data_IF_045344655543
#
_entry.id   IF_045344655543
#
_cell.length_a   1.000
_cell.length_b   1.000
_cell.length_c   1.000
_cell.angle_alpha   90.00
_cell.angle_beta   90.00
_cell.angle_gamma   90.00
#
_symmetry.space_group_name_H-M   'P 1'
#
loop_
_entity.id
_entity.type
_entity.pdbx_description
1 polymer ?
#
# COMPACT_ATOMS: atom_id res chain seq x y z
N UNK A 1 -19.39 6.06 13.33
CA UNK A 1 -18.74 4.64 12.37
C UNK A 1 -20.07 4.94 11.52
N UNK A 2 -19.77 4.32 10.85
CA UNK A 2 -21.64 3.94 9.47
C UNK A 2 -21.67 2.51 9.91
N UNK A 3 -22.88 2.51 9.98
CA UNK A 3 -23.34 0.90 10.01
C UNK A 3 -22.87 0.39 8.28
N UNK A 4 -22.53 -0.93 8.84
CA UNK A 4 -22.07 -1.72 7.13
C UNK A 4 -22.35 -3.05 7.14
N UNK A 5 -23.84 -2.98 7.69
CA UNK A 5 -24.53 -4.35 8.73
C UNK A 5 -25.32 -4.94 7.49
N UNK A 6 -26.07 -4.34 6.60
CA UNK A 6 -26.44 -4.54 5.53
C UNK A 6 -25.94 -4.56 4.29
N UNK A 7 -24.41 -4.40 4.30
CA UNK A 7 -24.16 -3.89 2.80
C UNK A 7 -23.37 -5.28 2.07
N UNK A 8 -23.37 -5.49 1.03
CA UNK A 8 -22.86 -6.62 0.37
C UNK A 8 -21.26 -6.60 0.72
N UNK A 9 -20.93 -8.36 1.03
CA UNK A 9 -19.47 -8.43 0.45
C UNK A 9 -19.22 -8.43 -0.84
N UNK A 10 -18.02 -7.28 -0.92
CA UNK A 10 -17.45 -7.19 -2.51
C UNK A 10 -15.51 -7.20 -1.89
N UNK A 11 -15.02 -7.31 -3.13
CA UNK A 11 -13.67 -7.19 -3.03
C UNK A 11 -13.45 -5.75 -3.30
N UNK A 12 -12.69 -5.01 -2.31
CA UNK A 12 -12.46 -3.18 -2.16
C UNK A 12 -11.17 -3.35 -2.52
N UNK A 13 -10.75 -2.30 -3.60
CA UNK A 13 -9.55 -2.04 -3.75
C UNK A 13 -8.83 -0.57 -3.86
N UNK A 14 -8.05 -0.37 -3.17
CA UNK A 14 -7.33 0.98 -3.18
C UNK A 14 -6.12 1.66 -3.36
N UNK A 15 -5.73 2.30 -3.83
CA UNK A 15 -4.35 2.84 -4.10
C UNK A 15 -3.68 4.52 -3.72
N UNK A 16 -2.84 4.50 -3.14
CA UNK A 16 -2.83 5.83 -2.45
C UNK A 16 -0.97 6.42 -2.95
N UNK A 17 -0.60 7.56 -3.01
CA UNK A 17 0.67 7.84 -3.01
C UNK A 17 1.09 9.03 -2.05
N UNK A 18 2.72 8.94 -1.78
CA UNK A 18 2.99 9.82 -0.91
C UNK A 18 3.92 10.23 -1.51
N UNK A 19 4.97 12.09 -1.24
CA UNK A 19 6.04 12.03 -1.84
C UNK A 19 6.36 13.20 -0.66
N UNK A 20 7.85 12.46 -0.92
CA UNK A 20 8.75 13.11 0.30
C UNK A 20 10.01 13.79 -0.86
N UNK A 21 9.76 15.53 -0.89
CA UNK A 21 11.03 16.14 -1.70
C UNK A 21 11.71 16.42 -0.68
N UNK A 22 13.43 16.36 -1.58
CA UNK A 22 14.41 16.49 -0.79
C UNK A 22 15.59 17.03 -1.55
N UNK A 23 17.23 17.50 -1.31
CA UNK A 23 18.31 17.99 -2.14
C UNK A 23 18.83 16.56 -2.75
N UNK A 24 18.96 16.74 -4.25
CA UNK A 24 19.83 15.92 -4.93
C UNK A 24 20.57 15.19 -3.99
N UNK A 25 21.33 15.74 -3.24
CA UNK A 25 22.81 14.82 -2.13
C UNK A 25 21.78 14.17 -1.47
N UNK A 26 20.88 14.64 -0.45
CA UNK A 26 20.10 13.36 0.29
C UNK A 26 19.77 12.09 -0.73
N UNK A 27 18.73 11.99 -1.66
CA UNK A 27 18.67 11.39 -2.04
C UNK A 27 19.56 10.54 -3.39
N UNK A 28 20.43 11.05 -3.21
CA UNK A 28 21.81 10.38 -3.64
C UNK A 28 22.30 9.34 -2.60
N UNK A 29 23.15 9.86 -1.40
CA UNK A 29 23.09 9.33 -0.31
C UNK A 29 21.80 8.51 0.27
N UNK A 30 20.68 8.21 -0.25
CA UNK A 30 19.60 7.09 -0.01
C UNK A 30 20.09 5.82 -0.85
N UNK A 31 19.79 6.55 -2.37
CA UNK A 31 19.97 5.04 -3.12
C UNK A 31 21.63 4.68 -3.33
N UNK A 32 22.72 5.31 -3.05
CA UNK A 32 24.10 5.22 -2.51
C UNK A 32 24.07 4.35 -1.12
N UNK A 33 22.99 4.32 -0.09
CA UNK A 33 22.80 3.41 1.10
C UNK A 33 23.84 4.08 2.25
N UNK A 34 23.97 5.36 1.51
CA UNK A 34 24.92 6.01 2.85
C UNK A 34 24.45 6.28 3.90
N UNK A 35 23.34 6.42 4.39
CA UNK A 35 22.41 6.95 5.45
C UNK A 35 22.38 6.20 6.97
N UNK A 36 23.26 6.65 7.78
CA UNK A 36 23.77 6.39 8.96
C UNK A 36 22.67 5.42 9.63
N UNK A 37 21.29 5.77 9.36
CA UNK A 37 20.19 4.86 10.07
C UNK A 37 19.92 3.87 9.13
N UNK A 38 20.69 3.40 8.02
CA UNK A 38 20.61 1.81 7.35
C UNK A 38 19.44 2.12 5.78
N UNK A 39 18.92 1.12 5.83
CA UNK A 39 18.17 1.23 4.23
C UNK A 39 16.88 1.73 4.24
N UNK A 40 16.76 3.21 4.06
CA UNK A 40 15.41 3.78 4.06
C UNK A 40 14.33 3.84 3.14
N UNK A 41 14.53 3.13 2.17
CA UNK A 41 13.79 2.27 1.05
C UNK A 41 12.96 1.24 1.74
N UNK A 42 13.49 0.49 2.00
CA UNK A 42 13.19 -0.96 2.67
C UNK A 42 12.55 -0.51 4.51
N UNK A 43 13.30 0.00 5.35
CA UNK A 43 12.26 0.70 6.36
C UNK A 43 11.12 1.16 6.20
N UNK A 44 10.59 2.30 5.12
CA UNK A 44 10.30 2.72 4.91
C UNK A 44 8.91 2.08 4.38
N UNK A 45 9.05 1.41 3.48
CA UNK A 45 7.75 -0.10 2.90
C UNK A 45 7.46 -0.95 3.99
N UNK A 46 8.41 -1.24 5.04
CA UNK A 46 7.94 -1.64 5.92
C UNK A 46 7.08 -1.50 7.26
N UNK A 47 7.45 -0.07 7.38
CA UNK A 47 6.86 1.08 8.15
C UNK A 47 5.16 1.07 7.44
N UNK A 48 5.53 1.38 6.56
CA UNK A 48 3.94 1.35 6.05
C UNK A 48 3.22 0.10 5.84
N UNK A 49 3.91 -0.78 5.53
CA UNK A 49 2.86 -2.52 5.87
C UNK A 49 2.43 -2.46 7.16
N UNK A 50 3.02 -2.13 8.10
CA UNK A 50 2.80 -2.09 9.78
C UNK A 50 1.39 -1.20 10.18
N UNK A 51 1.34 0.06 9.42
CA UNK A 51 0.68 1.12 9.70
C UNK A 51 -0.87 1.01 8.84
N UNK A 52 -0.88 0.56 7.51
CA UNK A 52 -1.78 -0.09 6.94
C UNK A 52 -2.60 -1.18 7.45
N UNK A 53 -1.92 -2.20 8.44
CA UNK A 53 -2.33 -2.91 9.07
C UNK A 53 -3.01 -2.35 10.06
N UNK A 54 -2.61 -1.50 10.79
CA UNK A 54 -3.37 -0.43 12.18
C UNK A 54 -4.03 1.02 11.77
N UNK A 55 -4.87 0.78 10.35
CA UNK A 55 -5.21 2.20 9.91
C UNK A 55 -6.28 2.94 11.08
N UNK A 56 -7.32 1.25 11.37
CA UNK A 56 -8.40 1.41 12.61
C UNK A 56 -8.46 1.16 13.86
N UNK A 57 -6.88 1.27 14.11
CA UNK A 57 -6.40 1.99 15.51
C UNK A 57 -5.85 3.46 15.56
N UNK A 58 -5.96 3.81 14.12
CA UNK A 58 -5.27 5.57 14.19
C UNK A 58 -6.57 6.00 13.76
N UNK A 59 -7.02 5.79 12.99
CA UNK A 59 -8.47 6.40 12.72
C UNK A 59 -9.25 5.88 13.24
N UNK A 60 -10.42 6.94 13.75
CA UNK A 60 -11.54 7.22 15.12
C UNK A 60 -12.75 5.51 14.39
N UNK A 61 -13.09 6.23 13.15
CA UNK A 61 -14.45 5.67 12.70
C UNK A 61 -14.23 4.60 11.28
N UNK A 62 -12.66 4.18 10.95
CA UNK A 62 -12.57 3.01 10.07
C UNK A 62 -12.50 1.54 10.80
N UNK A 63 -13.04 0.75 10.12
CA UNK A 63 -13.75 -0.43 10.70
C UNK A 63 -12.49 -1.16 10.26
N UNK A 64 -11.87 -2.12 11.45
CA UNK A 64 -11.08 -3.47 10.70
C UNK A 64 -11.15 -3.55 9.64
N UNK A 65 -10.20 -3.63 8.41
CA UNK A 65 -11.19 -4.57 7.19
C UNK A 65 -9.62 -6.18 7.37
N UNK A 66 -10.41 -6.89 6.41
CA UNK A 66 -9.68 -7.86 6.75
C UNK A 66 -8.41 -8.02 5.30
N UNK A 67 -7.95 -7.08 5.15
CA UNK A 67 -6.49 -7.37 4.11
C UNK A 67 -5.85 -8.26 3.87
N UNK A 68 -6.35 -8.84 2.51
CA UNK A 68 -6.15 -9.61 1.85
C UNK A 68 -4.47 -9.69 0.29
N UNK A 69 -4.38 -8.17 0.37
CA UNK A 69 -3.61 -7.52 -0.21
C UNK A 69 -3.12 -6.26 0.47
N UNK A 70 -1.31 -5.40 1.00
CA UNK A 70 -1.18 -4.20 0.92
C UNK A 70 0.46 -4.62 0.63
N UNK A 71 0.76 -4.06 -0.09
CA UNK A 71 2.07 -3.34 -1.08
C UNK A 71 1.96 -2.28 -0.62
N UNK A 72 3.37 -1.94 -0.38
CA UNK A 72 4.30 -0.50 -0.23
C UNK A 72 5.16 -0.69 -1.11
N UNK A 73 5.72 0.65 -1.94
CA UNK A 73 6.54 0.81 -2.52
C UNK A 73 6.99 1.88 -2.35
N UNK A 74 8.44 2.06 -2.13
CA UNK A 74 9.34 3.22 -1.87
C UNK A 74 10.65 3.43 -2.94
N UNK A 75 9.91 4.33 -4.56
CA UNK A 75 11.32 4.55 -5.00
C UNK A 75 11.29 6.03 -5.54
N UNK A 76 12.88 6.13 -5.35
CA UNK A 76 13.56 7.41 -5.98
C UNK A 76 13.17 8.08 -7.29
N UNK A 77 12.74 9.52 -7.37
CA UNK A 77 12.55 10.00 -8.38
C UNK A 77 13.67 11.32 -8.49
N UNK A 78 14.75 10.73 -9.31
CA UNK A 78 15.50 11.66 -9.41
C UNK A 78 15.46 13.54 -10.26
N UNK A 79 14.10 13.30 -11.03
CA UNK A 79 13.91 14.48 -11.78
C UNK A 79 13.29 15.57 -11.21
N UNK A 80 12.28 14.69 -9.94
CA UNK A 80 11.42 15.49 -9.06
C UNK A 80 12.12 15.99 -7.90
N UNK A 81 13.67 15.42 -7.12
CA UNK A 81 14.68 15.15 -6.28
C UNK A 81 13.81 14.57 -5.14
N UNK A 82 13.17 13.43 -5.19
CA UNK A 82 12.10 12.99 -3.82
C UNK A 82 12.35 11.47 -3.98
N UNK A 83 12.27 10.98 -2.85
CA UNK A 83 11.15 9.95 -2.57
C UNK A 83 9.64 9.49 -3.26
N UNK A 84 9.13 8.73 -4.47
CA UNK A 84 7.79 8.51 -4.10
C UNK A 84 6.91 7.30 -3.56
N UNK A 85 6.18 7.41 -2.65
CA UNK A 85 5.79 6.30 -1.99
C UNK A 85 4.20 5.79 -3.06
N UNK A 86 4.31 4.68 -3.41
CA UNK A 86 2.85 4.64 -4.09
C UNK A 86 2.39 3.09 -2.89
N UNK A 87 1.31 3.02 -2.88
CA UNK A 87 0.49 2.02 -1.77
C UNK A 87 -0.72 1.62 -2.87
N UNK A 88 -0.71 -0.31 -2.34
CA UNK A 88 -2.12 -1.08 -3.19
C UNK A 88 -2.67 -1.61 -2.05
N UNK A 89 -4.49 -1.38 -1.57
CA UNK A 89 -4.74 -2.52 -0.65
C UNK A 89 -5.69 -3.10 -1.33
N UNK A 90 -6.19 -4.22 -0.79
CA UNK A 90 -7.29 -4.88 -1.38
C UNK A 90 -7.77 -5.94 0.41
N UNK A 91 -9.23 -5.77 -0.03
CA UNK A 91 -9.59 -6.80 0.72
C UNK A 91 -11.58 -7.58 0.31
N UNK A 92 -11.78 -8.29 1.23
CA UNK A 92 -13.12 -8.58 1.01
C UNK A 92 -13.81 -8.24 1.86
N UNK A 93 -15.10 -7.61 1.82
CA UNK A 93 -15.43 -7.32 3.13
C UNK A 93 -16.93 -6.16 2.46
N UNK A 94 -17.39 -5.63 3.42
CA UNK A 94 -18.54 -4.39 3.24
C UNK A 94 -18.07 -3.18 3.46
N UNK A 95 -16.65 -2.89 3.62
CA UNK A 95 -16.06 -1.37 3.39
C UNK A 95 -14.61 -1.10 2.76
N UNK A 96 -14.30 0.12 2.38
CA UNK A 96 -13.59 -0.01 1.69
C UNK A 96 -12.05 0.37 2.22
N UNK A 97 -11.06 0.25 1.52
CA UNK A 97 -9.72 0.02 2.35
C UNK A 97 -9.13 1.37 1.80
N UNK A 98 -9.60 2.43 1.68
CA UNK A 98 -9.13 3.88 1.24
C UNK A 98 -7.49 4.22 2.39
N UNK A 99 -8.56 4.35 3.40
CA UNK A 99 -7.23 4.50 5.00
C UNK A 99 -6.50 3.69 5.12
N UNK A 100 -6.53 2.34 4.85
CA UNK A 100 -5.52 1.38 4.77
C UNK A 100 -3.95 1.70 3.80
N UNK A 101 -4.77 1.99 2.86
CA UNK A 101 -3.68 2.57 1.62
C UNK A 101 -3.00 3.96 2.18
N UNK A 102 -3.63 4.88 2.17
CA UNK A 102 -3.39 6.35 2.98
C UNK A 102 -2.54 6.22 3.65
N UNK A 103 -2.93 5.51 4.87
CA UNK A 103 -2.55 5.75 6.34
C UNK A 103 -0.77 4.36 6.14
N UNK A 104 -0.70 3.47 5.37
CA UNK A 104 0.18 2.64 4.55
C UNK A 104 1.10 4.39 4.12
N UNK A 105 0.68 5.10 2.78
CA UNK A 105 1.88 5.81 2.13
C UNK A 105 2.37 7.06 3.26
N UNK A 106 1.06 7.53 4.23
CA UNK A 106 1.76 8.82 5.10
C UNK A 106 2.82 8.31 6.25
N UNK A 107 2.39 7.20 6.71
CA UNK A 107 3.58 6.45 7.34
C UNK A 107 4.75 6.10 7.21
N UNK A 108 4.83 5.72 6.19
CA UNK A 108 6.46 5.35 4.98
C UNK A 108 6.77 6.65 4.59
N UNK A 109 6.60 7.62 4.50
CA UNK A 109 6.59 9.07 3.95
C UNK A 109 7.36 9.60 5.34
N UNK A 110 6.47 9.52 6.52
CA UNK A 110 7.05 10.01 7.91
C UNK A 110 8.25 9.07 8.44
N UNK A 111 8.16 7.73 8.16
CA UNK A 111 9.67 6.77 8.28
C UNK A 111 10.83 7.44 7.57
N UNK A 112 10.60 7.71 5.73
CA UNK A 112 11.72 8.56 5.34
C UNK A 112 12.05 9.83 5.79
N UNK A 113 11.09 10.96 6.55
CA UNK A 113 11.57 11.64 6.51
C UNK A 113 12.29 12.03 8.37
N UNK A 114 11.84 10.82 9.07
CA UNK A 114 12.52 10.74 10.28
C UNK A 114 13.99 9.79 10.19
N UNK A 115 14.27 9.12 9.18
CA UNK A 115 15.44 8.76 8.60
C UNK A 115 16.91 9.98 8.07
N UNK A 116 15.84 10.44 7.19
CA UNK A 116 16.75 11.58 7.03
C UNK A 116 16.87 13.02 7.59
N UNK A 117 16.26 13.31 8.60
CA UNK A 117 16.22 14.42 9.35
C UNK A 117 17.73 14.73 9.54
N UNK A 118 18.29 14.37 10.46
CA UNK A 118 19.64 14.43 10.64
C UNK A 118 20.60 15.01 9.51
N UNK A 119 20.74 15.28 8.17
CA UNK A 119 21.19 15.52 7.14
C UNK A 119 20.44 16.45 6.42
N UNK A 120 19.42 16.27 6.49
CA UNK A 120 17.98 17.07 6.13
C UNK A 120 16.80 17.57 6.59
N UNK A 121 16.94 18.29 7.80
CA UNK A 121 15.76 18.96 8.43
C UNK A 121 14.77 19.57 7.76
N UNK A 122 14.79 19.91 6.72
CA UNK A 122 14.18 20.80 5.62
C UNK A 122 13.40 19.76 4.35
N UNK A 123 14.02 18.74 4.63
CA UNK A 123 12.49 17.79 3.59
C UNK A 123 11.28 18.09 4.02
N UNK A 124 10.35 17.70 2.93
CA UNK A 124 8.83 17.87 2.91
C UNK A 124 8.46 16.64 2.48
N UNK A 125 7.41 16.14 2.96
CA UNK A 125 6.50 15.51 3.08
C UNK A 125 5.34 16.62 2.17
N UNK A 126 5.13 15.92 0.99
CA UNK A 126 4.61 17.73 -0.30
C UNK A 126 3.59 16.51 -0.22
N UNK A 127 3.02 15.30 -0.45
CA UNK A 127 1.46 15.38 -0.61
C UNK A 127 1.43 13.85 -0.10
N UNK A 128 0.12 13.20 0.35
CA UNK A 128 -0.38 12.59 0.79
C UNK A 128 -1.92 12.17 -0.18
N UNK A 129 -2.37 11.16 -0.56
CA UNK A 129 -3.36 11.24 -1.92
C UNK A 129 -3.80 9.87 -1.94
N UNK A 130 -4.99 10.16 -2.40
CA UNK A 130 -6.04 8.79 -2.89
C UNK A 130 -5.36 8.65 -4.55
N UNK A 131 -5.11 8.06 -4.50
CA UNK A 131 -5.10 7.83 -6.41
C UNK A 131 -6.35 6.86 -7.04
N UNK A 132 -6.66 6.00 -6.75
CA UNK A 132 -7.87 5.11 -6.90
C UNK A 132 -8.57 4.41 -5.98
N UNK A 133 -9.94 4.41 -5.81
CA UNK A 133 -10.52 3.16 -5.08
C UNK A 133 -12.11 2.54 -5.95
N UNK A 134 -12.10 0.68 -5.55
CA UNK A 134 -13.19 0.92 -6.22
C UNK A 134 -14.00 -0.12 -4.82
N UNK A 135 -15.44 -0.29 -5.45
CA UNK A 135 -16.20 -1.34 -4.64
C UNK A 135 -16.50 -2.09 -5.15
N UNK A 136 -16.49 -3.23 -5.26
CA UNK A 136 -17.18 -4.50 -6.23
C UNK A 136 -16.56 -4.11 -7.90
N UNK A 137 -17.20 -4.61 -8.72
CA UNK A 137 -17.49 -4.14 -10.48
C UNK A 137 -18.08 -3.00 -10.96
N UNK A 138 -18.57 -2.10 -9.98
CA UNK A 138 -19.30 -0.96 -10.09
C UNK A 138 -18.89 0.13 -9.74
N UNK A 139 -18.22 0.29 -8.97
CA UNK A 139 -17.96 1.90 -9.21
C UNK A 139 -16.49 2.12 -8.80
N UNK A 140 -15.63 2.49 -9.84
CA UNK A 140 -14.54 3.06 -9.57
C UNK A 140 -13.99 4.22 -9.93
N UNK A 141 -13.87 4.95 -8.67
CA UNK A 141 -12.85 5.92 -8.56
C UNK A 141 -11.91 6.26 -8.55
N UNK A 142 -11.19 7.18 -9.78
CA UNK A 142 -9.82 7.21 -10.10
C UNK A 142 -9.62 8.64 -10.08
N UNK A 143 -8.69 9.66 -9.77
CA UNK A 143 -8.04 10.91 -9.82
C UNK A 143 -7.59 10.94 -11.00
N UNK A 144 -8.53 12.27 -11.81
CA UNK A 144 -8.28 12.76 -12.91
C UNK A 144 -6.60 13.70 -12.64
N UNK A 145 -6.60 14.10 -13.78
CA UNK A 145 -5.07 14.82 -13.64
C UNK A 145 -3.73 14.83 -12.05
N UNK A 146 -3.60 13.72 -12.04
CA UNK A 146 -2.28 12.97 -11.27
C UNK A 146 -1.27 11.83 -12.16
N UNK A 147 -0.16 12.25 -12.14
CA UNK A 147 0.68 11.58 -12.89
C UNK A 147 0.69 10.42 -12.87
N UNK A 148 -0.20 9.39 -13.56
CA UNK A 148 -0.28 8.08 -13.42
C UNK A 148 0.37 7.19 -14.23
N UNK A 149 1.29 8.39 -15.25
CA UNK A 149 1.69 7.68 -16.17
C UNK A 149 3.00 7.68 -15.92
N UNK A 150 3.73 7.90 -14.56
CA UNK A 150 5.18 7.70 -14.27
C UNK A 150 5.09 6.12 -13.72
N UNK A 151 4.62 5.83 -12.52
CA UNK A 151 4.45 5.12 -12.06
C UNK A 151 4.00 3.34 -12.67
N UNK A 152 4.60 2.78 -13.63
CA UNK A 152 4.71 1.57 -13.68
C UNK A 152 5.42 0.92 -12.66
N UNK A 153 4.70 0.03 -11.96
CA UNK A 153 5.73 -0.82 -11.37
C UNK A 153 7.03 -1.44 -12.03
N UNK A 154 8.08 -1.34 -11.10
CA UNK A 154 9.37 -1.40 -12.19
C UNK A 154 9.27 -3.03 -12.52
N UNK A 155 9.79 -2.97 -13.85
CA UNK A 155 9.87 -4.40 -14.54
C UNK A 155 10.55 -5.58 -14.01
N UNK A 156 9.44 -6.68 -13.58
CA UNK A 156 9.93 -7.33 -12.45
C UNK A 156 9.02 -8.19 -11.36
N UNK A 157 8.42 -6.67 -11.35
CA UNK A 157 7.09 -7.65 -10.00
C UNK A 157 5.99 -7.86 -10.47
N UNK A 158 5.37 -9.06 -10.82
CA UNK A 158 4.61 -9.56 -10.68
C UNK A 158 3.84 -9.42 -10.30
N UNK A 159 2.55 -8.45 -10.49
CA UNK A 159 1.08 -7.81 -9.86
C UNK A 159 0.84 -9.07 -10.44
N UNK A 160 0.41 -9.75 -8.86
CA UNK A 160 -0.88 -11.07 -8.85
C UNK A 160 -2.11 -10.72 -10.32
N UNK A 161 -1.78 -11.73 -11.18
CA UNK A 161 -2.75 -11.52 -12.40
C UNK A 161 -4.37 -11.00 -11.80
N UNK A 162 -4.88 -10.36 -12.89
CA UNK A 162 -6.27 -10.44 -12.48
C UNK A 162 -7.14 -11.87 -12.27
N UNK A 163 -7.88 -11.87 -11.22
CA UNK A 163 -8.26 -13.02 -11.32
C UNK A 163 -9.42 -13.29 -11.64
N UNK A 164 -9.36 -13.39 -12.92
CA UNK A 164 -10.78 -13.75 -13.53
C UNK A 164 -11.85 -14.95 -12.90
N UNK A 165 -13.22 -14.70 -12.45
CA UNK A 165 -13.57 -15.66 -12.07
C UNK A 165 -13.49 -17.22 -12.88
N UNK A 166 -13.25 -17.53 -14.00
CA UNK A 166 -13.45 -18.65 -15.09
C UNK A 166 -11.75 -19.43 -14.71
N UNK A 167 -10.76 -18.74 -13.42
CA UNK A 167 -9.69 -19.63 -13.51
C UNK A 167 -10.26 -20.52 -11.98
N UNK A 168 -11.18 -20.32 -11.42
CA UNK A 168 -11.57 -21.40 -10.22
C UNK A 168 -11.93 -22.94 -10.75
N UNK A 169 -11.47 -23.29 -11.86
CA UNK A 169 -11.82 -24.47 -12.14
C UNK A 169 -10.29 -25.50 -11.82
N UNK A 170 -9.93 -26.51 -11.24
CA UNK A 170 -9.03 -26.97 -10.94
C UNK A 170 -8.29 -26.93 -9.75
N UNK A 171 -8.32 -26.83 -9.04
CA UNK A 171 -7.57 -26.90 -7.57
C UNK A 171 -8.06 -28.38 -7.29
N UNK A 172 -6.44 -29.20 -7.18
CA UNK A 172 -6.64 -30.47 -6.74
C UNK A 172 -7.70 -31.16 -5.40
N UNK A 173 -8.83 -31.64 -5.59
CA UNK A 173 -9.53 -32.23 -4.92
C UNK A 173 -9.57 -33.35 -3.94
N UNK A 174 -9.23 -32.26 -2.53
CA UNK A 174 -9.09 -33.29 -1.42
C UNK A 174 -10.29 -33.84 -1.37
N UNK A 175 -9.02 -35.55 -1.14
CA UNK A 175 -9.90 -36.41 -0.78
C UNK A 175 -9.23 -37.18 0.51
N UNK A 176 -10.20 -37.15 1.42
CA UNK A 176 -10.16 -37.14 2.84
C UNK A 176 -9.87 -38.85 3.10
N UNK A 177 -8.68 -38.94 3.89
CA UNK A 177 -8.02 -40.24 4.41
C UNK A 177 -8.63 -40.77 5.47
N UNK A 178 -8.46 -42.93 5.22
CA UNK A 178 -9.33 -42.82 5.88
C UNK A 178 -9.37 -42.43 7.22
N UNK A 179 -10.97 -42.42 8.02
CA UNK A 179 -10.41 -42.88 9.48
C UNK A 179 -10.21 -43.82 10.37
N UNK A 180 -8.91 -43.55 11.19
CA UNK A 180 -8.43 -44.33 12.39
C UNK A 180 -9.40 -44.46 13.40
N UNK A 181 -9.54 -45.70 13.08
CA UNK A 181 -10.70 -45.62 14.71
C UNK A 181 -9.45 -45.56 16.16
N UNK A 182 -10.12 -44.67 16.75
CA UNK A 182 -9.18 -45.19 18.19
C UNK A 182 -9.43 -46.26 18.93
N UNK A 183 -8.79 -46.91 19.80
CA UNK A 183 -9.77 -47.93 20.82
C UNK A 183 -10.15 -47.64 22.09
#
# INVERSE_FOLDING_TARGET
>A
MADSTDRPMTVHRAAAEAEVEMAQETLSAIVDGAIAKGDVLSVAELAGVMAGKRAFDLIPLVHPAGLTQLVVNASPDRAASAVRIHTETAAMGTTGVEMEALTAAAVAALTIYDMIREVEPGAVVRSVRLISSSDGEADEWRRQGGQAESMRPPKGVRVAGRITPSGLRGGPQYKPGPKKRIP
#
